data_IF_413321802433
#
_entry.id   IF_413321802433
#
_cell.length_a   1.000
_cell.length_b   1.000
_cell.length_c   1.000
_cell.angle_alpha   90.00
_cell.angle_beta   90.00
_cell.angle_gamma   90.00
#
_symmetry.space_group_name_H-M   'P 1'
#
loop_
_entity.id
_entity.type
_entity.pdbx_description
1 polymer ?
#
# COMPACT_ATOMS: atom_id res chain seq x y z
N UNK A 1 -4.71 -36.85 36.23
CA UNK A 1 -3.45 -36.35 35.63
C UNK A 1 -3.17 -35.09 34.50
N UNK A 2 -3.24 -33.77 35.49
CA UNK A 2 -3.20 -32.49 34.32
C UNK A 2 -2.22 -32.26 34.28
N UNK A 3 -1.96 -32.42 32.94
CA UNK A 3 -0.34 -32.47 31.98
C UNK A 3 -0.71 -30.77 30.88
N UNK A 4 -0.01 -29.83 31.60
CA UNK A 4 -0.13 -28.24 31.37
C UNK A 4 0.27 -28.52 29.76
N UNK A 5 0.24 -27.54 29.07
CA UNK A 5 1.09 -27.71 27.66
C UNK A 5 2.69 -27.13 27.80
N UNK A 6 3.32 -27.54 27.91
CA UNK A 6 4.71 -26.91 27.82
C UNK A 6 4.64 -25.54 26.60
N UNK A 7 4.60 -24.46 26.76
CA UNK A 7 5.31 -23.54 25.24
C UNK A 7 6.36 -23.91 25.44
N UNK A 8 6.79 -23.69 23.80
CA UNK A 8 7.93 -24.55 23.18
C UNK A 8 8.96 -23.06 23.28
N UNK A 9 10.25 -23.19 23.75
CA UNK A 9 10.79 -22.03 23.95
C UNK A 9 11.30 -21.66 22.36
N UNK A 10 11.06 -20.60 22.26
CA UNK A 10 11.90 -19.82 20.55
C UNK A 10 13.11 -18.73 21.01
N UNK A 11 13.85 -18.67 20.74
CA UNK A 11 14.85 -17.56 20.41
C UNK A 11 15.33 -17.55 18.90
N UNK A 12 15.66 -16.26 19.14
CA UNK A 12 16.88 -15.53 17.43
C UNK A 12 17.95 -15.67 18.16
N UNK A 13 19.03 -17.03 17.18
CA UNK A 13 19.85 -16.89 17.02
C UNK A 13 20.80 -16.73 15.83
N UNK A 14 22.38 -16.53 16.18
CA UNK A 14 23.34 -16.25 15.03
C UNK A 14 23.21 -17.93 14.18
N UNK A 15 24.14 -17.45 13.24
CA UNK A 15 24.37 -18.56 12.07
C UNK A 15 25.16 -19.60 12.42
N UNK A 16 26.06 -19.23 13.44
CA UNK A 16 27.39 -20.25 13.93
C UNK A 16 26.59 -21.33 15.16
N UNK A 17 25.62 -20.52 16.24
CA UNK A 17 24.38 -20.97 16.89
C UNK A 17 23.72 -22.09 16.37
N UNK A 18 23.03 -21.56 14.73
CA UNK A 18 22.03 -22.17 14.21
C UNK A 18 22.94 -23.87 13.56
N UNK A 19 24.25 -22.98 12.90
CA UNK A 19 24.95 -24.63 12.49
C UNK A 19 25.30 -25.60 13.39
N UNK A 20 25.24 -25.04 14.70
CA UNK A 20 25.83 -26.06 15.99
C UNK A 20 24.11 -26.91 16.45
N UNK A 21 23.79 -26.03 16.75
CA UNK A 21 21.90 -26.39 16.76
C UNK A 21 21.37 -27.92 15.62
N UNK A 22 21.56 -27.70 14.68
CA UNK A 22 21.65 -28.62 13.57
C UNK A 22 22.26 -30.00 13.51
N UNK A 23 23.29 -30.03 14.35
CA UNK A 23 24.09 -31.08 14.75
C UNK A 23 24.07 -31.88 15.62
N UNK A 24 22.81 -31.56 16.60
CA UNK A 24 22.01 -31.85 18.44
C UNK A 24 21.27 -33.22 17.46
N UNK A 25 21.88 -34.07 18.35
CA UNK A 25 20.60 -35.27 18.08
C UNK A 25 19.21 -34.93 18.64
N UNK A 26 18.16 -35.29 17.09
CA UNK A 26 16.49 -34.74 17.98
C UNK A 26 16.47 -33.37 17.23
N UNK A 27 17.47 -32.66 16.41
CA UNK A 27 17.54 -31.55 15.67
C UNK A 27 16.66 -31.34 14.64
N UNK A 28 15.60 -30.42 14.33
CA UNK A 28 14.10 -30.58 12.71
C UNK A 28 14.77 -29.32 12.24
N UNK A 29 14.91 -29.35 11.31
CA UNK A 29 14.79 -27.91 10.49
C UNK A 29 13.73 -27.79 9.58
N UNK A 30 13.28 -26.82 9.69
CA UNK A 30 12.21 -26.51 8.34
C UNK A 30 12.87 -25.13 8.03
N UNK A 31 12.71 -25.11 6.81
CA UNK A 31 12.90 -24.06 5.76
C UNK A 31 11.56 -23.22 5.19
N UNK A 32 11.23 -21.78 5.65
CA UNK A 32 9.89 -20.96 5.13
C UNK A 32 10.70 -20.37 4.31
N UNK A 33 10.10 -20.89 2.52
CA UNK A 33 10.51 -20.12 1.57
C UNK A 33 9.28 -19.24 1.21
N UNK A 34 9.37 -17.85 1.47
CA UNK A 34 8.30 -17.09 0.89
C UNK A 34 8.82 -16.56 -0.60
N UNK A 35 7.48 -17.20 -1.33
CA UNK A 35 7.60 -16.49 -2.68
C UNK A 35 6.99 -15.87 -2.70
N UNK A 36 7.28 -14.66 -3.70
CA UNK A 36 6.08 -13.65 -4.43
C UNK A 36 5.10 -15.08 -4.85
N UNK A 37 3.78 -14.40 -4.64
CA UNK A 37 2.60 -14.78 -5.31
C UNK A 37 2.92 -14.47 -6.33
N UNK A 38 3.88 -14.82 -7.28
CA UNK A 38 3.16 -14.85 -9.26
C UNK A 38 2.17 -15.61 -9.10
N UNK A 39 1.29 -14.84 -9.49
CA UNK A 39 -0.20 -15.18 -10.26
C UNK A 39 -0.07 -15.23 -11.53
N UNK A 40 1.27 -15.47 -12.33
CA UNK A 40 1.30 -15.58 -13.44
C UNK A 40 1.84 -16.88 -13.69
N UNK A 41 1.27 -18.00 -13.81
CA UNK A 41 1.15 -19.29 -14.64
C UNK A 41 0.01 -19.74 -14.68
N UNK A 42 -0.89 -18.79 -15.12
CA UNK A 42 -2.23 -19.48 -16.49
C UNK A 42 -2.39 -18.28 -17.39
N UNK A 43 -1.77 -17.70 -17.87
CA UNK A 43 -2.41 -17.77 -19.33
C UNK A 43 -1.79 -18.73 -20.47
N UNK A 44 -2.76 -19.59 -20.62
CA UNK A 44 -2.71 -20.26 -21.87
C UNK A 44 -3.91 -20.54 -22.53
N UNK A 45 -5.40 -20.30 -22.26
CA UNK A 45 -6.21 -20.24 -22.61
C UNK A 45 -7.37 -19.10 -23.08
N UNK A 46 -7.01 -19.29 -24.49
CA UNK A 46 -7.53 -18.00 -24.83
C UNK A 46 -9.17 -18.42 -25.48
N UNK A 47 -9.87 -18.87 -24.28
CA UNK A 47 -11.15 -19.58 -25.10
C UNK A 47 -12.18 -18.54 -23.73
N UNK A 48 -12.94 -17.57 -24.86
CA UNK A 48 -14.15 -17.42 -24.62
C UNK A 48 -15.15 -18.33 -23.61
N UNK A 49 -15.33 -17.36 -22.20
CA UNK A 49 -16.27 -18.23 -21.33
C UNK A 49 -16.88 -16.34 -21.27
N UNK A 50 -18.40 -16.36 -21.47
CA UNK A 50 -18.92 -15.22 -20.91
C UNK A 50 -19.04 -15.22 -19.14
N UNK A 51 -18.29 -14.40 -18.78
CA UNK A 51 -17.83 -14.16 -17.27
C UNK A 51 -19.84 -13.91 -17.04
N UNK A 52 -20.59 -15.16 -16.69
CA UNK A 52 -21.47 -15.07 -16.13
C UNK A 52 -22.29 -14.17 -14.99
N UNK A 53 -22.51 -12.79 -15.62
CA UNK A 53 -22.44 -11.99 -14.44
C UNK A 53 -24.26 -11.48 -13.91
N UNK A 54 -24.59 -12.90 -13.73
CA UNK A 54 -26.15 -12.98 -13.24
C UNK A 54 -27.13 -11.75 -13.19
N UNK A 55 -25.98 -10.66 -12.51
CA UNK A 55 -27.06 -9.33 -12.03
C UNK A 55 -26.82 -8.37 -12.92
N UNK A 56 -26.15 -8.54 -14.05
CA UNK A 56 -25.45 -7.78 -15.30
C UNK A 56 -26.18 -7.55 -16.28
N UNK A 57 -27.04 -6.70 -16.80
CA UNK A 57 -27.52 -6.84 -18.13
C UNK A 57 -26.35 -7.15 -19.69
N UNK A 58 -27.39 -7.66 -20.59
CA UNK A 58 -26.45 -7.99 -21.44
C UNK A 58 -25.20 -7.30 -21.93
N UNK A 59 -25.92 -5.91 -22.47
CA UNK A 59 -25.39 -4.39 -22.77
C UNK A 59 -24.47 -3.63 -21.83
N UNK A 60 -24.14 -4.65 -20.98
CA UNK A 60 -22.91 -4.05 -19.75
C UNK A 60 -21.63 -4.92 -19.83
N UNK A 61 -22.14 -6.36 -20.41
CA UNK A 61 -21.07 -7.64 -20.53
C UNK A 61 -19.59 -6.77 -20.81
N UNK A 62 -19.45 -5.78 -22.04
CA UNK A 62 -18.19 -5.36 -22.07
C UNK A 62 -17.77 -4.52 -21.46
N UNK A 63 -17.86 -4.13 -20.33
CA UNK A 63 -18.02 -3.42 -19.05
C UNK A 63 -17.51 -4.26 -18.06
N UNK A 64 -17.36 -5.73 -18.30
CA UNK A 64 -17.03 -6.44 -17.14
C UNK A 64 -15.81 -6.84 -16.72
N UNK A 65 -14.48 -5.63 -17.04
CA UNK A 65 -13.28 -5.54 -16.83
C UNK A 65 -12.92 -4.30 -15.91
N UNK A 66 -14.35 -3.38 -16.36
CA UNK A 66 -14.12 -2.06 -16.30
C UNK A 66 -14.61 -1.98 -14.53
N UNK A 67 -13.79 -2.85 -13.07
CA UNK A 67 -14.06 -2.74 -12.00
C UNK A 67 -13.20 -2.10 -11.05
N UNK A 68 -13.16 -1.85 -10.18
CA UNK A 68 -12.37 -1.60 -8.85
C UNK A 68 -11.17 -2.37 -9.18
N UNK A 69 -11.35 -3.66 -9.47
CA UNK A 69 -9.58 -4.22 -9.46
C UNK A 69 -8.86 -3.76 -10.99
N UNK A 70 -9.42 -2.95 -11.63
CA UNK A 70 -8.43 -2.32 -13.01
C UNK A 70 -8.54 -0.97 -12.18
N UNK A 71 -9.01 -0.47 -11.18
CA UNK A 71 -8.69 1.11 -10.84
C UNK A 71 -7.60 0.96 -9.84
N UNK A 72 -7.13 -0.02 -9.47
CA UNK A 72 -6.42 -0.17 -8.42
C UNK A 72 -4.87 -0.19 -8.67
N UNK A 73 -4.62 0.43 -9.64
CA UNK A 73 -3.07 0.91 -10.03
C UNK A 73 -3.54 2.34 -11.04
N UNK A 74 -2.52 3.24 -10.87
CA UNK A 74 -2.33 4.14 -12.23
C UNK A 74 -2.25 3.76 -13.47
N UNK A 75 -2.90 4.38 -14.16
CA UNK A 75 -2.69 4.48 -16.07
C UNK A 75 -1.37 5.31 -16.00
N UNK A 76 -0.86 4.71 -17.17
CA UNK A 76 0.09 5.46 -17.75
C UNK A 76 -0.47 7.07 -18.07
N UNK A 77 1.25 7.95 -18.23
CA UNK A 77 0.77 9.42 -18.39
C UNK A 77 0.43 9.37 -19.90
N UNK A 78 -0.86 10.28 -20.03
CA UNK A 78 -1.29 10.78 -21.19
C UNK A 78 -1.49 12.43 -21.43
N UNK A 79 -2.00 12.29 -22.89
CA UNK A 79 -2.14 13.90 -23.23
C UNK A 79 -2.64 14.76 -22.36
N UNK A 80 -3.60 14.45 -21.64
CA UNK A 80 -4.71 15.26 -20.67
C UNK A 80 -4.14 15.10 -19.12
N UNK A 81 -2.68 14.85 -18.59
CA UNK A 81 -2.41 14.84 -17.46
C UNK A 81 -2.96 16.70 -17.10
N UNK A 82 -3.31 16.65 -15.75
CA UNK A 82 -3.47 17.84 -15.27
C UNK A 82 -2.39 18.56 -14.62
N UNK A 83 -2.35 19.50 -15.18
CA UNK A 83 -1.20 20.49 -14.64
C UNK A 83 -1.74 21.58 -13.43
N UNK A 84 -0.92 21.46 -12.50
CA UNK A 84 -1.54 22.79 -11.54
C UNK A 84 -0.15 23.40 -11.70
N UNK A 85 -0.69 25.04 -12.35
CA UNK A 85 0.05 26.33 -12.32
C UNK A 85 0.29 26.80 -11.22
N UNK A 86 1.13 27.61 -11.05
CA UNK A 86 1.70 28.03 -9.46
C UNK A 86 2.33 29.86 -9.74
N UNK A 87 1.70 30.58 -9.10
CA UNK A 87 2.10 32.21 -9.10
C UNK A 87 3.82 31.80 -9.11
N UNK A 88 4.58 32.94 -9.92
CA UNK A 88 5.96 33.34 -9.94
C UNK A 88 6.57 33.99 -8.47
N UNK A 89 7.40 33.39 -8.35
CA UNK A 89 8.30 33.70 -7.64
C UNK A 89 7.93 33.50 -5.84
N UNK A 90 7.09 32.90 -5.90
CA UNK A 90 6.50 32.26 -4.46
C UNK A 90 7.18 31.18 -3.58
N UNK A 91 7.48 30.85 -2.56
CA UNK A 91 8.08 30.28 -1.76
C UNK A 91 7.08 29.25 -0.96
N UNK A 92 6.51 27.88 -0.84
CA UNK A 92 6.29 27.60 0.20
C UNK A 92 6.90 27.66 1.45
N UNK A 93 6.21 28.21 2.49
CA UNK A 93 6.49 28.12 3.74
C UNK A 93 6.41 26.47 4.44
N UNK A 94 7.07 25.70 4.56
CA UNK A 94 7.26 24.35 4.67
C UNK A 94 6.53 24.78 6.62
N UNK A 95 5.09 24.28 6.44
CA UNK A 95 4.38 24.47 7.63
C UNK A 95 5.09 23.48 8.51
N UNK A 96 4.34 24.01 9.85
CA UNK A 96 4.48 23.59 11.35
C UNK A 96 4.51 22.13 11.11
N UNK A 97 5.44 20.95 11.31
CA UNK A 97 5.42 19.69 11.67
C UNK A 97 4.58 19.13 12.89
N UNK A 98 3.17 18.40 12.64
CA UNK A 98 2.55 17.84 13.24
C UNK A 98 3.05 16.64 14.55
N UNK A 99 3.34 16.43 15.61
CA UNK A 99 3.43 15.47 16.33
C UNK A 99 1.82 14.39 15.97
N UNK A 100 2.91 13.18 15.31
CA UNK A 100 1.68 11.90 15.56
C UNK A 100 1.45 11.04 16.79
N UNK A 101 0.49 11.06 16.68
CA UNK A 101 0.28 10.00 18.26
C UNK A 101 0.70 8.29 17.32
N UNK A 102 1.00 7.91 18.19
CA UNK A 102 1.79 5.94 17.50
C UNK A 102 0.82 5.05 16.60
N UNK A 103 -0.37 5.20 17.16
CA UNK A 103 -1.66 5.25 16.30
C UNK A 103 -1.79 5.75 15.19
N UNK A 104 -1.83 7.05 14.77
CA UNK A 104 -1.42 7.56 13.25
C UNK A 104 -0.04 7.70 12.74
N UNK A 105 0.97 7.26 13.39
CA UNK A 105 2.22 6.93 12.98
C UNK A 105 2.48 5.66 11.85
N UNK A 106 1.67 4.71 12.65
CA UNK A 106 1.35 3.41 12.20
C UNK A 106 0.80 3.35 10.93
N UNK A 107 -0.67 4.25 11.04
CA UNK A 107 -1.34 4.19 10.15
C UNK A 107 -0.67 4.66 8.84
N UNK A 108 0.01 5.88 8.91
CA UNK A 108 0.57 6.75 7.40
C UNK A 108 1.59 5.62 7.27
N UNK A 109 2.48 4.74 8.15
CA UNK A 109 3.41 4.24 7.14
C UNK A 109 2.79 3.10 6.54
N UNK A 110 1.59 2.34 7.05
CA UNK A 110 0.46 1.37 6.30
C UNK A 110 0.04 2.23 4.84
N UNK A 111 -0.24 3.56 5.06
CA UNK A 111 -0.91 4.12 3.65
C UNK A 111 0.09 4.13 2.82
N UNK A 112 1.85 5.14 2.97
CA UNK A 112 2.60 4.55 2.47
C UNK A 112 3.18 3.40 1.61
N UNK A 113 3.06 2.74 2.19
CA UNK A 113 3.64 1.42 1.74
C UNK A 113 2.67 0.66 0.32
N UNK A 114 1.36 1.00 0.96
CA UNK A 114 -0.11 0.46 0.08
C UNK A 114 -0.11 1.32 -1.35
N UNK A 115 0.60 2.37 -0.90
CA UNK A 115 0.29 4.04 -2.10
C UNK A 115 1.65 3.88 -2.97
N UNK A 116 2.84 3.25 -2.45
CA UNK A 116 4.46 3.13 -2.59
C UNK A 116 4.15 2.00 -3.99
N UNK A 117 3.44 0.69 -3.04
CA UNK A 117 3.28 -0.82 -4.20
C UNK A 117 2.11 -0.78 -5.44
N UNK A 118 1.19 0.12 -4.60
CA UNK A 118 0.33 0.30 -5.92
C UNK A 118 0.49 1.50 -7.04
N UNK A 119 1.81 1.84 -6.41
CA UNK A 119 2.24 3.16 -7.59
C UNK A 119 1.19 4.58 -7.71
N UNK A 120 0.85 4.88 -6.92
CA UNK A 120 -0.57 6.17 -6.70
C UNK A 120 0.64 7.18 -5.75
N UNK A 121 1.85 6.88 -5.11
CA UNK A 121 2.55 7.46 -4.87
C UNK A 121 4.36 7.41 -5.04
N UNK A 122 4.86 8.39 -5.05
CA UNK A 122 6.45 7.79 -5.62
C UNK A 122 7.58 9.12 -4.53
N UNK A 123 8.76 8.40 -4.20
CA UNK A 123 9.90 9.59 -3.97
C UNK A 123 9.92 10.58 -4.80
N UNK A 124 9.46 11.51 -3.94
CA UNK A 124 9.88 13.24 -4.97
C UNK A 124 10.98 13.99 -4.07
N UNK A 125 11.89 14.61 -5.04
CA UNK A 125 12.47 15.71 -4.87
C UNK A 125 12.21 17.10 -4.59
N UNK A 126 10.70 17.32 -4.68
CA UNK A 126 10.24 17.98 -4.85
C UNK A 126 10.46 19.33 -3.60
N UNK A 127 10.81 20.24 -4.11
CA UNK A 127 11.65 21.71 -2.53
C UNK A 127 9.88 21.98 -2.04
N UNK A 128 8.43 21.13 -2.51
CA UNK A 128 7.29 21.77 -2.11
C UNK A 128 6.76 20.48 -1.01
N UNK A 129 6.81 20.70 0.30
CA UNK A 129 5.72 19.67 1.12
C UNK A 129 4.36 20.32 1.87
N UNK A 130 3.81 19.15 1.82
CA UNK A 130 2.46 19.56 2.67
C UNK A 130 2.45 18.51 3.70
N UNK A 131 1.97 19.16 4.73
CA UNK A 131 1.70 18.66 6.11
C UNK A 131 0.46 17.14 5.39
N UNK A 132 0.37 16.21 6.45
CA UNK A 132 -0.04 15.23 6.93
C UNK A 132 -1.13 15.23 8.03
N UNK A 133 -2.55 15.06 8.25
CA UNK A 133 -3.39 15.09 9.07
C UNK A 133 -4.44 13.66 9.24
N UNK A 134 -4.55 13.24 10.14
CA UNK A 134 -5.80 12.15 10.32
C UNK A 134 -6.96 12.51 10.69
N UNK A 135 -7.80 12.50 10.07
CA UNK A 135 -9.55 12.12 10.47
C UNK A 135 -10.53 10.85 10.85
N UNK A 136 -11.43 11.35 12.02
CA UNK A 136 -11.78 9.68 12.50
C UNK A 136 -12.85 9.45 11.84
N UNK A 137 -12.77 8.61 11.08
CA UNK A 137 -14.26 8.16 10.23
C UNK A 137 -15.27 8.16 11.21
N UNK A 138 -16.85 8.20 11.22
CA UNK A 138 -17.74 7.61 11.55
C UNK A 138 -17.73 5.81 12.24
N UNK A 139 -16.98 4.96 11.43
CA UNK A 139 -16.66 3.82 12.23
C UNK A 139 -15.58 3.87 12.72
N UNK A 140 -14.84 4.49 13.20
CA UNK A 140 -13.69 4.58 13.92
C UNK A 140 -12.50 4.30 13.62
N UNK A 141 -12.40 4.29 12.21
CA UNK A 141 -11.12 4.23 11.51
C UNK A 141 -10.74 5.61 11.26
N UNK A 142 -9.26 5.39 10.77
CA UNK A 142 -8.38 6.47 10.38
C UNK A 142 -8.11 6.94 8.82
N UNK A 143 -8.72 8.65 8.71
CA UNK A 143 -8.34 8.67 7.14
C UNK A 143 -7.31 9.74 7.18
N UNK A 144 -6.25 9.39 6.08
CA UNK A 144 -5.76 9.73 5.99
C UNK A 144 -5.52 11.61 4.96
N UNK A 145 -5.58 12.62 5.42
CA UNK A 145 -5.75 13.98 4.67
C UNK A 145 -4.26 14.98 4.26
N UNK A 146 -4.04 15.28 3.12
CA UNK A 146 -3.06 15.77 2.98
C UNK A 146 -3.67 17.46 2.95
N UNK A 147 -2.94 18.42 3.60
CA UNK A 147 -3.48 20.26 3.94
C UNK A 147 -2.72 20.35 2.77
N UNK A 148 -3.52 20.89 1.32
CA UNK A 148 -2.86 21.50 0.53
C UNK A 148 -3.35 22.58 0.93
N UNK A 149 -3.69 23.14 1.86
CA UNK A 149 -4.26 24.95 2.01
C UNK A 149 -3.07 25.66 1.83
N UNK A 150 -1.89 25.53 1.64
CA UNK A 150 0.01 26.36 1.50
C UNK A 150 -0.29 26.23 0.21
N UNK A 151 -0.37 25.01 -0.72
CA UNK A 151 -0.21 24.79 -2.04
C UNK A 151 -1.55 25.65 -2.80
N UNK A 152 -2.82 25.02 -2.16
CA UNK A 152 -4.01 26.03 -3.00
C UNK A 152 -3.67 27.55 -3.31
N UNK A 153 -3.08 28.35 -2.14
CA UNK A 153 -3.04 29.88 -2.06
C UNK A 153 -1.65 30.19 -3.35
N UNK A 154 -1.00 29.47 -3.91
CA UNK A 154 -0.15 29.56 -4.53
C UNK A 154 -0.15 29.15 -6.11
N UNK A 155 -1.74 28.58 -5.80
CA UNK A 155 -1.94 27.47 -7.11
C UNK A 155 -2.82 29.00 -8.02
N UNK A 156 -2.79 28.82 -9.45
CA UNK A 156 -2.99 29.98 -10.43
C UNK A 156 -4.64 29.49 -10.10
N UNK A 157 -5.57 30.38 -10.43
CA UNK A 157 -7.20 29.88 -10.83
C UNK A 157 -7.31 30.16 -12.06
N UNK A 158 -8.34 29.15 -12.55
CA UNK A 158 -8.39 28.96 -13.91
C UNK A 158 -9.47 29.93 -14.31
#
# INVERSE_FOLDING_TARGET
MSTTPLTPHVSLINAAAFVHACKLEGSVQFQLQLCPSDSAQAQLALASHPLALPNVLEEYHDFADVGKAKASALLPHWEYDLKIELEEGTTLLLSTIYLLSPVELQALWTFIDENLTTGFIQPTSSPYAALVLFMKKKDGSLQLCVDFCGLNKLTKKD
#
